data_IF_708364031713
#
_entry.id   IF_708364031713
#
_cell.length_a   1.000
_cell.length_b   1.000
_cell.length_c   1.000
_cell.angle_alpha   90.00
_cell.angle_beta   90.00
_cell.angle_gamma   90.00
#
_symmetry.space_group_name_H-M   'P 1'
#
loop_
_entity.id
_entity.type
_entity.pdbx_description
1 polymer ?
#
# COMPACT_ATOMS: atom_id res chain seq x y z
N UNK A 1 -9.88 -11.42 -12.71
CA UNK A 1 -10.58 -11.24 -11.66
C UNK A 1 -10.29 -9.55 -11.36
N UNK A 2 -11.32 -8.62 -10.99
CA UNK A 2 -10.81 -6.83 -10.79
C UNK A 2 -10.21 -6.72 -9.80
N UNK A 3 -10.68 -7.68 -8.63
CA UNK A 3 -9.36 -7.23 -7.85
C UNK A 3 -8.38 -7.32 -7.11
N UNK A 4 -8.02 -8.72 -8.38
CA UNK A 4 -6.44 -8.89 -8.34
C UNK A 4 -6.04 -8.26 -9.49
N UNK A 5 -6.56 -7.68 -10.14
CA UNK A 5 -6.06 -6.66 -11.19
C UNK A 5 -5.11 -5.48 -10.74
N UNK A 6 -6.54 -5.00 -9.67
CA UNK A 6 -6.37 -3.74 -8.98
C UNK A 6 -5.28 -4.25 -7.98
N UNK A 7 -5.11 -5.08 -7.36
CA UNK A 7 -3.76 -5.44 -6.54
C UNK A 7 -2.36 -5.41 -7.35
N UNK A 8 -2.69 -6.09 -8.32
CA UNK A 8 -1.06 -6.29 -8.76
C UNK A 8 -0.84 -4.53 -9.37
N UNK A 9 -2.00 -4.13 -10.12
CA UNK A 9 -1.56 -2.46 -10.60
C UNK A 9 -1.45 -1.87 -9.67
N UNK A 10 -1.93 -1.65 -8.47
CA UNK A 10 -0.98 -1.09 -6.96
C UNK A 10 0.34 -1.60 -6.78
N UNK A 11 0.40 -2.65 -6.78
CA UNK A 11 1.73 -3.20 -6.66
C UNK A 11 2.99 -2.35 -7.13
N UNK A 12 2.71 -2.44 -8.50
CA UNK A 12 3.36 -1.36 -9.83
C UNK A 12 3.74 -0.17 -9.24
N UNK A 13 2.39 -0.03 -9.26
CA UNK A 13 2.58 2.18 -8.97
C UNK A 13 3.24 2.19 -7.48
N UNK A 14 3.17 1.29 -6.60
CA UNK A 14 3.86 1.83 -5.36
C UNK A 14 5.24 1.57 -5.85
N UNK A 15 6.02 0.58 -6.47
CA UNK A 15 7.19 1.21 -7.15
C UNK A 15 7.62 2.09 -7.96
N UNK A 16 6.44 2.39 -8.83
CA UNK A 16 6.77 3.75 -9.37
C UNK A 16 7.12 4.89 -8.73
N UNK A 17 5.89 5.06 -7.50
CA UNK A 17 5.87 5.91 -6.47
C UNK A 17 7.56 6.05 -5.69
N UNK A 18 8.48 4.59 -5.83
CA UNK A 18 9.22 5.11 -4.75
C UNK A 18 10.96 4.29 -5.70
N UNK A 19 10.81 4.39 -6.99
CA UNK A 19 11.61 4.05 -7.80
C UNK A 19 13.15 5.14 -7.59
N UNK A 20 13.40 6.43 -6.92
CA UNK A 20 14.26 6.72 -6.78
C UNK A 20 14.91 6.80 -5.33
N UNK A 21 13.70 5.92 -4.62
CA UNK A 21 14.34 6.62 -3.18
C UNK A 21 14.77 4.83 -2.50
N UNK A 22 15.98 5.08 -1.86
CA UNK A 22 16.79 4.14 -1.20
C UNK A 22 16.17 4.08 0.43
N UNK A 23 15.99 2.86 0.76
CA UNK A 23 15.62 2.91 2.45
C UNK A 23 16.85 1.97 2.94
N UNK A 24 16.74 2.10 4.18
CA UNK A 24 17.84 1.36 5.12
C UNK A 24 17.33 -0.17 5.52
N UNK A 25 17.90 -1.25 5.19
CA UNK A 25 16.89 -2.59 5.52
C UNK A 25 17.98 -2.95 6.95
N UNK A 26 18.06 -3.76 7.65
CA UNK A 26 18.38 -4.21 8.98
C UNK A 26 19.59 -4.28 9.02
N UNK A 27 20.01 -4.88 7.77
CA UNK A 27 21.72 -4.97 7.57
C UNK A 27 22.77 -3.91 7.76
N UNK A 28 21.70 -2.64 7.57
CA UNK A 28 22.29 -1.59 7.05
C UNK A 28 22.53 -0.87 6.16
N UNK A 29 22.06 -2.16 4.79
CA UNK A 29 21.72 -1.26 3.21
C UNK A 29 21.16 -0.71 3.01
N UNK A 30 21.41 -0.09 1.92
CA UNK A 30 20.27 1.25 1.40
C UNK A 30 19.09 0.20 -0.18
N UNK A 31 18.53 -0.46 0.19
CA UNK A 31 17.60 -0.87 -1.36
C UNK A 31 16.41 -0.19 -1.25
N UNK A 32 16.17 -0.58 -2.33
CA UNK A 32 14.48 -0.35 -2.76
C UNK A 32 13.51 -0.96 -1.80
N UNK A 33 12.24 0.18 -2.12
CA UNK A 33 11.01 -0.38 -1.44
C UNK A 33 10.73 -1.70 -1.90
N UNK A 34 10.43 -3.06 -0.88
CA UNK A 34 9.57 -3.99 -1.32
C UNK A 34 8.75 -3.74 -0.67
N UNK A 35 7.98 -4.54 -2.61
CA UNK A 35 6.22 -4.14 -2.32
C UNK A 35 5.58 -5.96 -2.47
N UNK A 36 4.74 -6.03 -1.59
CA UNK A 36 4.07 -7.34 -1.64
C UNK A 36 2.77 -7.29 -1.93
N UNK A 37 1.85 -8.42 -2.06
CA UNK A 37 0.86 -8.60 -2.58
C UNK A 37 0.40 -9.13 -0.87
N UNK A 38 -0.40 -8.65 -0.23
CA UNK A 38 -1.21 -9.50 0.29
C UNK A 38 -0.99 -10.24 1.60
N UNK A 39 0.66 -10.42 2.01
CA UNK A 39 1.12 -10.94 3.06
C UNK A 39 2.55 -11.12 2.85
N UNK A 40 3.45 -10.94 4.01
CA UNK A 40 4.94 -10.81 3.57
C UNK A 40 5.36 -12.54 3.30
N UNK A 41 6.62 -12.41 2.33
CA UNK A 41 6.80 -13.74 2.05
C UNK A 41 7.23 -14.61 3.41
N UNK A 42 6.81 -15.96 3.20
CA UNK A 42 7.17 -16.74 4.12
C UNK A 42 8.80 -17.30 4.02
N UNK A 43 9.26 -17.16 5.11
CA UNK A 43 11.09 -17.14 5.40
C UNK A 43 10.98 -19.16 5.43
N UNK A 44 11.76 -19.18 4.81
CA UNK A 44 11.96 -20.60 4.03
C UNK A 44 13.45 -20.91 4.92
N UNK A 45 14.19 -20.08 5.55
CA UNK A 45 15.20 -20.40 6.39
C UNK A 45 15.49 -19.11 7.22
N UNK A 46 16.38 -19.22 8.71
CA UNK A 46 16.83 -18.31 9.19
C UNK A 46 17.44 -17.29 8.63
N UNK A 47 18.02 -17.78 7.63
CA UNK A 47 19.29 -16.73 6.76
C UNK A 47 18.12 -15.71 5.91
N UNK A 48 16.99 -16.40 5.70
CA UNK A 48 16.50 -15.53 4.83
C UNK A 48 16.76 -13.89 4.93
N UNK A 49 16.46 -12.89 4.04
CA UNK A 49 16.72 -11.54 4.14
C UNK A 49 15.57 -11.14 4.91
N UNK A 50 15.51 -9.84 6.18
CA UNK A 50 14.18 -9.50 6.57
C UNK A 50 13.63 -8.64 5.50
N UNK A 51 12.04 -8.92 5.37
CA UNK A 51 11.46 -8.10 4.46
C UNK A 51 11.45 -6.57 4.71
N UNK A 52 11.72 -6.14 5.33
CA UNK A 52 11.59 -4.29 5.33
C UNK A 52 12.78 -4.05 4.75
N UNK A 53 12.72 -3.16 3.89
CA UNK A 53 11.45 -1.85 4.07
C UNK A 53 10.12 -2.24 3.13
N UNK A 54 9.23 -2.19 4.14
CA UNK A 54 7.65 -3.20 2.74
C UNK A 54 6.67 -2.00 2.77
N UNK A 55 6.25 -2.15 1.86
CA UNK A 55 4.70 -1.77 1.42
C UNK A 55 4.29 -2.97 1.45
N UNK A 56 2.91 -3.43 2.11
CA UNK A 56 2.11 -4.64 1.48
C UNK A 56 0.61 -3.82 0.98
N UNK A 57 0.29 -3.90 0.16
CA UNK A 57 -0.93 -4.25 -0.67
C UNK A 57 -1.70 -5.31 -0.53
N UNK A 58 -2.89 -5.10 0.12
CA UNK A 58 -3.65 -5.99 1.28
C UNK A 58 -5.34 -5.42 0.53
N UNK A 59 -5.67 -6.28 -0.49
CA UNK A 59 -7.23 -6.62 -0.68
C UNK A 59 -8.09 -6.77 0.88
N UNK A 60 -9.18 -5.82 1.03
CA UNK A 60 -9.55 -6.37 2.70
C UNK A 60 -11.07 -6.54 2.37
N UNK A 61 -11.66 -5.81 1.53
CA UNK A 61 -13.44 -5.95 1.16
C UNK A 61 -13.48 -5.65 0.02
N UNK A 62 -14.85 -6.11 -0.92
CA UNK A 62 -15.25 -5.26 -1.94
C UNK A 62 -16.63 -5.43 -1.90
N UNK A 63 -17.25 -4.94 -2.43
CA UNK A 63 -18.88 -4.17 -2.93
C UNK A 63 -19.08 -4.44 -4.71
N UNK A 64 -20.14 -5.54 -4.60
CA UNK A 64 -21.11 -4.94 -5.74
C UNK A 64 -22.11 -4.88 -5.75
N UNK A 65 -22.93 -3.63 -6.10
CA UNK A 65 -24.12 -3.14 -5.92
C UNK A 65 -25.19 -3.45 -6.98
N UNK A 66 -24.36 -3.91 -8.19
CA UNK A 66 -25.31 -4.74 -9.51
C UNK A 66 -25.24 -3.62 -10.61
N UNK A 67 -26.56 -3.64 -11.05
CA UNK A 67 -26.89 -2.91 -11.92
C UNK A 67 -25.83 -1.94 -12.83
N UNK A 68 -25.42 -0.73 -13.25
CA UNK A 68 -24.65 -0.13 -14.04
C UNK A 68 -23.86 0.38 -12.72
N UNK A 69 -23.52 0.30 -11.76
CA UNK A 69 -23.05 0.98 -10.32
C UNK A 69 -21.58 0.13 -10.56
N UNK A 70 -20.25 0.87 -9.81
CA UNK A 70 -19.51 0.76 -9.79
C UNK A 70 -18.81 -0.34 -8.85
N UNK A 71 -17.78 -1.76 -8.81
CA UNK A 71 -17.50 -2.17 -7.72
C UNK A 71 -16.90 -1.23 -7.13
N UNK A 72 -16.99 -1.45 -5.68
CA UNK A 72 -16.02 -0.84 -4.75
C UNK A 72 -14.87 -1.92 -3.94
N UNK A 73 -13.43 -1.74 -4.09
CA UNK A 73 -12.82 -2.49 -3.34
C UNK A 73 -12.03 -1.70 -2.47
N UNK A 74 -11.88 -2.01 -1.08
CA UNK A 74 -11.62 -1.46 -0.02
C UNK A 74 -10.16 -2.37 0.21
N UNK A 75 -9.09 -1.30 0.59
CA UNK A 75 -7.34 -1.88 0.09
C UNK A 75 -6.97 -1.16 1.48
N UNK A 76 -5.87 -1.82 2.37
CA UNK A 76 -5.28 -1.48 3.11
C UNK A 76 -3.52 -1.73 2.89
N UNK A 77 -3.05 -0.77 2.89
CA UNK A 77 -1.43 -0.82 2.77
C UNK A 77 -0.74 -0.99 3.98
N UNK A 78 -0.28 -1.68 4.35
CA UNK A 78 0.75 -2.60 5.51
C UNK A 78 1.85 -1.73 5.03
N UNK A 79 3.22 -1.12 6.19
CA UNK A 79 3.88 -0.11 5.99
C UNK A 79 5.04 -0.66 7.29
N UNK A 80 5.78 -1.61 6.64
CA UNK A 80 7.14 -1.69 7.54
C UNK A 80 8.36 -0.57 7.53
N UNK A 81 9.16 0.04 8.09
CA UNK A 81 10.07 0.75 8.06
C UNK A 81 11.32 0.46 9.18
N UNK A 82 11.75 0.29 8.43
CA UNK A 82 13.55 0.26 9.56
C UNK A 82 14.33 2.14 9.46
N UNK A 83 14.72 1.89 11.05
CA UNK A 83 15.49 3.23 11.18
C UNK A 83 16.34 2.80 12.68
N UNK A 84 17.60 2.65 12.87
CA UNK A 84 18.18 2.88 14.33
C UNK A 84 18.61 3.57 14.43
N UNK A 85 18.48 4.77 14.23
CA UNK A 85 19.02 6.39 14.49
C UNK A 85 18.76 6.66 16.15
N UNK A 86 19.70 6.36 16.84
CA UNK A 86 18.84 6.96 18.15
C UNK A 86 18.29 7.87 18.84
N UNK A 87 17.83 8.63 17.50
CA UNK A 87 17.06 9.91 17.86
C UNK A 87 15.44 8.91 17.98
N UNK A 88 15.15 7.79 17.83
CA UNK A 88 13.84 7.34 17.75
C UNK A 88 12.49 7.66 17.01
N UNK A 89 13.28 8.44 16.03
CA UNK A 89 12.15 9.19 14.93
C UNK A 89 11.42 8.41 13.89
N UNK A 90 11.47 7.17 13.49
CA UNK A 90 11.57 6.36 12.41
C UNK A 90 9.95 6.36 12.12
N UNK A 91 9.27 7.46 12.98
CA UNK A 91 8.03 7.39 12.55
C UNK A 91 7.76 8.15 11.28
N UNK A 92 8.86 9.44 11.12
CA UNK A 92 8.81 10.01 10.57
C UNK A 92 8.49 9.81 8.80
N UNK A 93 9.89 8.42 8.69
CA UNK A 93 10.20 7.78 7.66
C UNK A 93 8.26 7.03 6.89
N UNK A 94 7.88 6.75 8.04
CA UNK A 94 6.61 5.83 7.89
C UNK A 94 5.41 7.46 7.09
N UNK A 95 5.46 8.19 7.69
CA UNK A 95 4.51 9.12 7.46
C UNK A 95 4.84 9.73 6.22
N UNK A 96 6.31 9.58 5.87
CA UNK A 96 6.79 10.53 4.94
C UNK A 96 6.33 9.39 3.59
N UNK A 97 6.70 8.20 3.62
CA UNK A 97 5.73 7.13 2.47
C UNK A 97 4.48 6.93 2.94
N UNK A 98 3.49 7.68 3.80
CA UNK A 98 1.91 7.43 3.77
C UNK A 98 1.73 8.70 2.40
N UNK A 99 2.66 10.04 3.00
CA UNK A 99 2.02 11.17 2.31
C UNK A 99 2.72 10.96 0.75
N UNK A 100 3.38 10.25 0.04
CA UNK A 100 4.10 10.26 -0.96
C UNK A 100 3.09 9.61 -1.63
N UNK A 101 2.18 8.46 -1.08
CA UNK A 101 1.94 7.28 -1.77
C UNK A 101 0.40 8.56 -1.92
N UNK A 102 -0.33 9.04 -0.82
CA UNK A 102 -1.61 10.39 -0.94
C UNK A 102 -1.17 11.10 -1.80
N UNK A 103 -0.23 11.24 -1.70
CA UNK A 103 0.04 13.02 -3.10
C UNK A 103 -0.46 12.35 -4.44
N UNK A 104 0.11 10.76 -4.56
CA UNK A 104 0.23 10.10 -5.99
C UNK A 104 -1.12 10.16 -6.56
N UNK A 105 -2.30 9.82 -5.80
CA UNK A 105 -3.55 9.54 -5.42
C UNK A 105 -4.54 10.91 -5.73
N UNK A 106 -3.98 11.92 -4.79
CA UNK A 106 -4.41 13.08 -4.65
C UNK A 106 -4.70 13.96 -6.16
N UNK A 107 -3.61 13.91 -6.93
CA UNK A 107 -2.96 14.04 -7.48
C UNK A 107 -3.28 13.51 -8.84
N UNK A 108 -3.80 12.17 -8.86
CA UNK A 108 -3.91 11.97 -10.16
C UNK A 108 -4.90 10.47 -10.03
N UNK A 109 -6.71 10.37 -9.62
CA UNK A 109 -7.07 9.38 -8.85
C UNK A 109 -7.03 8.09 -9.75
N UNK A 110 -6.87 8.19 -11.45
CA UNK A 110 -6.70 7.19 -12.34
C UNK A 110 -5.38 6.22 -11.71
N UNK A 111 -5.78 5.24 -11.72
CA UNK A 111 -4.62 3.78 -11.62
C UNK A 111 -5.22 3.07 -13.15
N UNK A 112 -4.57 2.54 -13.99
CA UNK A 112 -4.04 2.06 -14.91
C UNK A 112 -5.27 2.40 -15.72
N UNK A 113 -5.66 3.50 -16.09
CA UNK A 113 -6.83 4.03 -16.63
C UNK A 113 -7.96 2.50 -16.61
N UNK A 114 -7.98 1.91 -15.31
CA UNK A 114 -9.05 1.31 -15.26
C UNK A 114 -9.90 1.33 -13.70
N UNK A 115 -8.99 1.77 -12.82
CA UNK A 115 -9.50 2.13 -11.17
C UNK A 115 -9.70 3.44 -10.83
N UNK A 116 -10.08 3.95 -9.94
CA UNK A 116 -10.41 5.41 -10.03
C UNK A 116 -10.60 5.48 -8.38
N UNK A 117 -9.59 5.98 -7.67
CA UNK A 117 -9.16 6.45 -6.30
C UNK A 117 -10.35 7.00 -5.61
N UNK A 118 -11.26 6.28 -5.04
CA UNK A 118 -12.41 7.60 -4.46
C UNK A 118 -12.06 8.36 -2.69
N UNK A 119 -12.50 9.25 -2.90
CA UNK A 119 -11.69 10.13 -1.89
C UNK A 119 -13.20 11.35 -1.66
N UNK A 120 -13.70 11.09 -0.62
CA UNK A 120 -14.89 11.72 -0.12
C UNK A 120 -15.24 11.18 1.02
N UNK A 121 -16.37 12.21 1.29
CA UNK A 121 -16.73 11.56 2.95
C UNK A 121 -17.21 10.12 3.37
N UNK A 122 -17.88 9.64 2.51
CA UNK A 122 -18.23 7.91 2.59
C UNK A 122 -16.65 7.23 2.61
N UNK A 123 -15.52 7.58 1.55
CA UNK A 123 -14.47 6.78 1.33
C UNK A 123 -13.43 7.72 1.55
N UNK A 124 -13.08 7.81 2.79
CA UNK A 124 -11.88 8.81 3.52
C UNK A 124 -10.43 8.00 3.24
N UNK A 125 -9.40 8.71 3.07
CA UNK A 125 -8.30 7.92 2.64
C UNK A 125 -7.72 8.58 4.37
N UNK A 126 -7.46 7.02 5.11
CA UNK A 126 -7.11 7.20 6.30
C UNK A 126 -5.91 6.26 6.88
N UNK A 127 -5.31 7.17 7.76
CA UNK A 127 -3.96 6.68 7.80
C UNK A 127 -3.94 6.64 9.80
N UNK A 128 -2.90 5.67 10.03
CA UNK A 128 -2.72 5.09 11.53
C UNK A 128 -1.22 4.86 11.27
N UNK A 129 -0.34 5.19 12.97
CA UNK A 129 0.94 4.85 13.29
C UNK A 129 0.96 4.02 14.15
N UNK A 130 1.57 2.42 14.25
CA UNK A 130 1.54 1.78 15.45
C UNK A 130 1.29 2.82 16.52
N UNK A 131 0.65 1.80 17.51
CA UNK A 131 0.47 2.22 19.25
C UNK A 131 2.14 1.99 20.06
N UNK A 132 2.37 1.09 19.79
CA UNK A 132 3.40 0.32 20.77
C UNK A 132 4.67 0.39 19.92
N UNK A 133 5.89 1.31 20.82
CA UNK A 133 7.32 1.12 20.26
C UNK A 133 7.43 0.16 20.21
N UNK A 134 8.36 0.00 19.03
CA UNK A 134 9.38 -1.74 18.24
C UNK A 134 10.96 -0.98 18.07
N UNK A 135 11.24 -0.10 18.50
CA UNK A 135 12.39 0.51 17.86
C UNK A 135 13.21 -0.70 17.57
N UNK A 136 14.23 -0.87 16.80
CA UNK A 136 14.31 -0.19 15.60
C UNK A 136 13.65 -0.16 14.61
N UNK A 137 12.16 -0.73 14.87
CA UNK A 137 11.03 -1.15 13.47
C UNK A 137 9.94 0.02 13.67
N UNK A 138 9.15 0.52 12.59
CA UNK A 138 8.20 1.51 12.81
C UNK A 138 7.37 1.03 11.63
N UNK A 139 5.75 0.80 11.99
CA UNK A 139 5.04 0.14 11.44
C UNK A 139 3.54 1.53 11.23
N UNK A 140 3.08 1.28 9.95
CA UNK A 140 1.96 2.32 9.68
C UNK A 140 1.37 1.73 8.70
N UNK A 141 -0.14 2.36 8.75
CA UNK A 141 -0.92 1.82 7.26
C UNK A 141 -1.98 2.75 7.06
N UNK A 142 -2.36 2.55 6.07
CA UNK A 142 -2.92 3.69 5.24
C UNK A 142 -4.48 2.43 4.74
N UNK A 143 -5.65 3.32 4.60
CA UNK A 143 -6.49 2.69 4.05
C UNK A 143 -7.10 3.47 2.72
N UNK A 144 -7.93 2.91 1.84
CA UNK A 144 -7.72 3.48 0.41
C UNK A 144 -9.50 2.54 -0.25
N UNK A 145 -10.19 3.50 -0.63
CA UNK A 145 -10.85 2.97 -1.65
C UNK A 145 -11.14 3.30 -3.14
N UNK A 146 -11.34 1.72 -3.74
CA UNK A 146 -10.78 2.28 -5.71
C UNK A 146 -12.06 1.70 -5.87
N UNK A 147 -12.73 2.51 -6.87
CA UNK A 147 -13.93 2.41 -7.83
C UNK A 147 -13.40 1.13 -9.57
N UNK A 148 -14.30 0.51 -9.35
CA UNK A 148 -13.82 -0.52 -10.71
C UNK A 148 -14.91 -0.07 -11.37
N UNK A 149 -15.15 -0.72 -12.73
CA UNK A 149 -16.35 -0.70 -13.90
C UNK A 149 -16.77 -1.82 -13.29
N UNK A 150 -17.90 -1.50 -13.40
CA UNK A 150 -19.41 -2.55 -13.50
C UNK A 150 -18.72 -3.32 -14.68
N UNK A 151 -19.45 -4.89 -14.37
CA UNK A 151 -19.65 -5.96 -15.68
C UNK A 151 -21.28 -5.67 -15.73
N UNK A 152 -21.22 -5.11 -17.11
CA UNK A 152 -22.36 -5.55 -17.52
C UNK A 152 -22.73 -6.88 -18.31
N UNK A 153 -24.24 -7.37 -18.26
CA UNK A 153 -25.32 -8.17 -19.32
C UNK A 153 -24.40 -8.71 -20.41
N UNK A 154 -24.35 -7.60 -20.75
CA UNK A 154 -23.99 -6.82 -22.74
C UNK A 154 -23.09 -6.70 -22.96
N UNK A 155 -22.08 -6.71 -21.91
CA UNK A 155 -20.25 -6.74 -21.95
C UNK A 155 -19.65 -8.03 -22.54
N UNK A 156 -20.30 -9.38 -22.30
CA UNK A 156 -20.12 -10.83 -22.30
C UNK A 156 -19.73 -11.01 -23.46
#
# INVERSE_FOLDING_TARGET
>A
MTAQILQEELVKEIGVIFRDDLFKDSAGEYIKMNVYEQNLPIRQDEDAPDPIPYVIVRVETGQVKGGVEPQEVFVTLLIGYFDDDAGNNGHKGVLGIIQKIQERFMKEPMLAKQFYFMNDEQHPFDWALQDEESFPYFFGAASMTFATAAIRKEDR
#
